data_IF_624075004348
#
_entry.id   IF_624075004348
#
_cell.length_a   1.000
_cell.length_b   1.000
_cell.length_c   1.000
_cell.angle_alpha   90.00
_cell.angle_beta   90.00
_cell.angle_gamma   90.00
#
_symmetry.space_group_name_H-M   'P 1'
#
loop_
_entity.id
_entity.type
_entity.pdbx_description
1 polymer ?
#
# COMPACT_ATOMS: atom_id res chain seq x y z
N UNK A 1 21.77 -13.89 -39.97
CA UNK A 1 20.54 -14.50 -40.18
C UNK A 1 19.94 -15.48 -39.15
N UNK A 2 18.67 -13.85 -38.53
CA UNK A 2 17.65 -14.16 -37.92
C UNK A 2 17.79 -14.86 -36.36
N UNK A 3 18.06 -14.15 -35.26
CA UNK A 3 17.19 -14.41 -34.17
C UNK A 3 16.15 -14.08 -34.30
N UNK A 4 15.42 -15.53 -33.76
CA UNK A 4 13.81 -15.33 -33.73
C UNK A 4 13.50 -14.96 -32.38
N UNK A 5 13.06 -13.85 -31.97
CA UNK A 5 12.24 -13.13 -30.87
C UNK A 5 10.75 -13.69 -31.22
N UNK A 6 10.98 -14.41 -30.43
CA UNK A 6 9.32 -15.04 -29.68
C UNK A 6 8.19 -14.20 -29.32
N UNK A 7 7.92 -13.23 -29.79
CA UNK A 7 7.19 -11.63 -29.21
C UNK A 7 5.77 -12.60 -29.31
N UNK A 8 5.60 -13.09 -28.40
CA UNK A 8 3.72 -13.91 -27.92
C UNK A 8 3.12 -12.62 -28.06
N UNK A 9 2.47 -11.57 -29.10
CA UNK A 9 1.26 -10.66 -29.64
C UNK A 9 0.60 -11.80 -28.93
N UNK A 10 -0.34 -11.51 -27.71
CA UNK A 10 -1.31 -12.04 -27.24
C UNK A 10 -2.68 -10.60 -27.82
N UNK A 11 -3.36 -11.13 -28.72
CA UNK A 11 -4.58 -10.91 -29.10
C UNK A 11 -5.73 -11.66 -29.15
N UNK A 12 -6.15 -11.94 -27.98
CA UNK A 12 -7.52 -12.43 -27.67
C UNK A 12 -9.06 -10.85 -27.03
N UNK A 13 -9.29 -10.64 -28.39
CA UNK A 13 -10.94 -10.02 -27.99
C UNK A 13 -11.00 -8.42 -27.84
N UNK A 14 -10.60 -7.58 -29.29
CA UNK A 14 -10.93 -6.41 -28.91
C UNK A 14 -10.04 -4.98 -28.98
N UNK A 15 -9.78 -3.85 -29.08
CA UNK A 15 -8.91 -3.09 -29.62
C UNK A 15 -8.21 -3.18 -28.51
N UNK A 16 -6.81 -2.25 -28.81
CA UNK A 16 -4.95 -2.60 -28.50
C UNK A 16 -5.84 -1.36 -27.08
N UNK A 17 -5.34 -1.59 -26.01
CA UNK A 17 -6.12 -0.97 -24.92
C UNK A 17 -4.27 -0.28 -25.12
N UNK A 18 -4.22 0.77 -25.01
CA UNK A 18 -2.95 1.59 -24.26
C UNK A 18 -2.61 1.63 -22.77
N UNK A 19 -2.15 1.07 -22.08
CA UNK A 19 -1.86 0.59 -20.71
C UNK A 19 -0.61 1.62 -20.54
N UNK A 20 -0.42 2.51 -19.60
CA UNK A 20 0.55 3.17 -19.15
C UNK A 20 1.29 2.48 -18.53
N UNK A 21 2.47 2.75 -17.93
CA UNK A 21 3.33 2.03 -17.21
C UNK A 21 3.05 2.64 -15.82
N UNK A 22 2.39 1.68 -14.83
CA UNK A 22 1.99 2.16 -13.04
C UNK A 22 2.37 1.39 -12.04
N UNK A 23 2.64 1.40 -11.15
CA UNK A 23 2.94 1.60 -9.62
C UNK A 23 4.43 0.98 -9.94
N UNK A 24 5.38 1.46 -10.65
CA UNK A 24 6.60 1.34 -10.91
C UNK A 24 7.38 0.07 -11.61
N UNK A 25 6.27 -0.55 -12.51
CA UNK A 25 6.24 -1.94 -13.49
C UNK A 25 6.45 -0.99 -14.72
N UNK A 26 7.12 -1.56 -15.54
CA UNK A 26 7.33 -1.25 -17.23
C UNK A 26 5.94 -1.56 -18.11
N UNK A 27 5.43 -0.66 -19.04
CA UNK A 27 4.76 -0.98 -19.92
C UNK A 27 4.63 -2.26 -20.34
N UNK A 28 5.55 -2.93 -20.89
CA UNK A 28 5.61 -4.44 -20.75
C UNK A 28 4.93 -5.50 -19.66
N UNK A 29 5.47 -5.15 -18.41
CA UNK A 29 4.69 -5.76 -17.25
C UNK A 29 3.41 -5.31 -17.05
N UNK A 30 2.98 -4.49 -17.01
CA UNK A 30 1.30 -3.99 -17.26
C UNK A 30 0.51 -4.43 -18.13
N UNK A 31 0.97 -5.02 -19.21
CA UNK A 31 0.23 -5.30 -20.22
C UNK A 31 -0.02 -7.07 -20.39
N UNK A 32 1.32 -7.73 -19.72
CA UNK A 32 1.57 -8.98 -19.39
C UNK A 32 0.29 -8.98 -18.19
N UNK A 33 0.18 -8.37 -17.46
CA UNK A 33 -0.54 -8.68 -16.02
C UNK A 33 -1.98 -8.20 -16.68
N UNK A 34 -2.59 -7.75 -17.33
CA UNK A 34 -3.95 -7.31 -17.89
C UNK A 34 -4.20 -8.62 -18.61
N UNK A 35 -3.35 -9.19 -18.86
CA UNK A 35 -3.04 -10.20 -20.38
C UNK A 35 -3.64 -11.43 -19.26
N UNK A 36 -2.75 -11.61 -18.40
CA UNK A 36 -2.91 -12.59 -17.41
C UNK A 36 -4.37 -13.10 -16.46
N UNK A 37 -5.10 -11.52 -16.34
CA UNK A 37 -5.81 -11.44 -16.00
C UNK A 37 -7.63 -11.34 -17.15
N UNK A 38 -7.04 -11.48 -18.17
CA UNK A 38 -7.94 -11.43 -19.16
C UNK A 38 -8.29 -13.00 -19.35
N UNK A 39 -7.59 -13.90 -18.76
CA UNK A 39 -7.93 -15.19 -18.99
C UNK A 39 -7.93 -15.94 -18.13
N UNK A 40 -7.85 -15.18 -16.71
CA UNK A 40 -7.81 -15.62 -14.91
C UNK A 40 -9.49 -14.98 -14.93
N UNK A 41 -9.77 -13.85 -15.09
CA UNK A 41 -10.72 -12.75 -14.58
C UNK A 41 -11.62 -11.58 -15.59
N UNK A 42 -11.11 -11.75 -16.69
CA UNK A 42 -12.30 -11.03 -17.80
C UNK A 42 -13.19 -9.90 -17.24
N UNK A 43 -13.63 -9.80 -16.05
CA UNK A 43 -14.27 -8.80 -15.50
C UNK A 43 -13.64 -8.14 -14.81
N UNK A 44 -12.42 -8.45 -14.11
CA UNK A 44 -11.72 -7.70 -12.94
C UNK A 44 -10.54 -6.96 -14.33
N UNK A 45 -10.34 -7.82 -15.40
CA UNK A 45 -9.19 -6.98 -16.12
C UNK A 45 -9.81 -5.99 -16.72
N UNK A 46 -10.82 -5.62 -17.04
CA UNK A 46 -11.49 -4.48 -17.27
C UNK A 46 -11.60 -3.07 -16.31
N UNK A 47 -11.67 -3.31 -15.01
CA UNK A 47 -11.68 -2.66 -13.99
C UNK A 47 -10.25 -2.58 -13.08
N UNK A 48 -9.22 -3.72 -13.46
CA UNK A 48 -7.83 -3.66 -12.86
C UNK A 48 -7.04 -2.16 -13.36
N UNK A 49 -6.76 -1.64 -14.41
CA UNK A 49 -6.51 -0.45 -14.83
C UNK A 49 -7.06 1.11 -13.84
N UNK A 50 -7.95 0.52 -13.58
CA UNK A 50 -8.31 1.85 -12.41
C UNK A 50 -8.16 1.65 -11.41
N UNK A 51 -8.79 0.62 -10.62
CA UNK A 51 -8.80 -0.40 -9.50
C UNK A 51 -7.60 -0.33 -8.65
N UNK A 52 -6.64 -0.80 -9.18
CA UNK A 52 -5.39 -1.37 -8.52
C UNK A 52 -4.65 0.24 -8.18
N UNK A 53 -4.66 1.22 -9.28
CA UNK A 53 -3.83 2.68 -8.53
C UNK A 53 -5.14 3.18 -7.40
N UNK A 54 -6.39 3.04 -7.34
CA UNK A 54 -7.53 3.76 -6.44
C UNK A 54 -7.36 3.18 -5.17
N UNK A 55 -7.09 1.25 -5.06
CA UNK A 55 -6.57 1.05 -4.07
C UNK A 55 -5.21 1.37 -3.41
N UNK A 56 -4.57 1.75 -4.19
CA UNK A 56 -2.92 1.99 -3.89
C UNK A 56 -2.63 3.25 -2.92
N UNK A 57 -3.74 3.86 -3.80
CA UNK A 57 -3.93 5.52 -3.05
C UNK A 57 -4.54 5.73 -1.85
N UNK A 58 -5.35 4.90 -1.38
CA UNK A 58 -6.28 4.47 -0.48
C UNK A 58 -5.60 3.76 0.70
N UNK A 59 -4.53 2.96 0.29
CA UNK A 59 -3.95 1.96 0.72
C UNK A 59 -2.47 3.06 1.73
N UNK A 60 -2.03 3.44 0.65
CA UNK A 60 -0.74 4.19 0.92
C UNK A 60 -1.09 5.91 2.02
N UNK A 61 -2.15 6.28 1.76
CA UNK A 61 -2.71 7.18 2.68
C UNK A 61 -3.05 6.70 4.03
N UNK A 62 -3.76 5.78 4.15
CA UNK A 62 -4.14 5.38 5.87
C UNK A 62 -2.39 5.02 5.98
N UNK A 63 -1.94 4.06 5.33
CA UNK A 63 -0.11 4.09 6.08
C UNK A 63 0.39 5.48 6.67
N UNK A 64 0.64 6.14 5.71
CA UNK A 64 1.70 7.28 5.94
C UNK A 64 0.72 8.59 7.65
N UNK A 65 -0.70 8.14 7.35
CA UNK A 65 -1.54 8.69 8.36
C UNK A 65 -0.93 8.25 9.87
N UNK A 66 -1.65 6.34 9.94
CA UNK A 66 -0.57 5.81 10.91
C UNK A 66 0.87 5.96 11.35
N UNK A 67 1.30 5.69 10.11
CA UNK A 67 3.41 6.04 10.82
C UNK A 67 4.13 6.92 10.59
N UNK A 68 3.03 8.24 10.55
CA UNK A 68 3.00 9.72 10.79
C UNK A 68 3.93 9.72 11.86
N UNK A 69 5.09 10.67 11.98
CA UNK A 69 5.94 11.43 13.10
C UNK A 69 4.93 11.51 14.26
N UNK A 70 3.83 12.29 13.47
CA UNK A 70 2.59 13.01 14.90
C UNK A 70 2.08 11.70 15.64
N UNK A 71 1.58 11.13 14.79
CA UNK A 71 0.77 10.12 15.23
C UNK A 71 1.86 8.97 16.01
N UNK A 72 3.41 9.13 15.96
CA UNK A 72 4.84 7.99 16.98
C UNK A 72 4.35 8.98 18.23
N UNK A 73 4.73 9.93 17.95
CA UNK A 73 4.56 10.95 19.22
C UNK A 73 3.64 11.18 20.47
N UNK A 74 2.55 11.09 20.01
CA UNK A 74 1.43 10.73 20.44
C UNK A 74 0.82 9.74 21.12
N UNK A 75 2.09 8.25 20.99
CA UNK A 75 2.03 7.67 21.81
C UNK A 75 3.02 7.68 22.66
N UNK A 76 4.09 8.24 22.47
CA UNK A 76 5.11 8.62 23.48
C UNK A 76 4.50 9.31 24.57
N UNK A 77 4.53 10.87 24.26
CA UNK A 77 4.05 11.33 25.44
C UNK A 77 3.26 12.60 25.06
N UNK A 78 1.82 13.05 25.54
CA UNK A 78 1.82 13.66 24.99
C UNK A 78 1.93 15.57 24.88
N UNK A 79 3.09 15.56 25.64
CA UNK A 79 3.70 16.69 25.61
C UNK A 79 4.33 16.82 24.21
N UNK A 80 4.91 15.85 23.53
CA UNK A 80 5.87 15.17 22.67
C UNK A 80 4.88 15.44 20.93
N UNK A 81 3.72 15.32 21.52
CA UNK A 81 2.44 15.74 20.29
C UNK A 81 2.13 16.85 20.17
N UNK A 82 1.91 17.49 21.73
CA UNK A 82 1.83 18.65 21.40
C UNK A 82 2.52 20.01 20.79
N UNK A 83 3.84 19.47 21.36
CA UNK A 83 4.96 20.38 20.41
C UNK A 83 4.97 19.71 18.65
N UNK A 84 4.71 18.55 18.68
CA UNK A 84 4.61 18.89 17.11
C UNK A 84 3.73 19.18 16.68
N UNK A 85 2.34 18.85 16.93
CA UNK A 85 1.14 19.79 16.78
C UNK A 85 0.71 20.83 16.33
N UNK A 86 1.59 21.98 17.20
CA UNK A 86 1.96 23.11 17.02
C UNK A 86 2.73 23.53 15.72
N UNK A 87 4.49 22.44 15.75
CA UNK A 87 4.86 22.77 14.79
C UNK A 87 3.88 22.48 13.62
N UNK A 88 3.28 21.42 13.42
CA UNK A 88 2.42 21.03 11.85
C UNK A 88 1.36 22.23 11.69
N UNK A 89 0.82 22.51 12.72
CA UNK A 89 -0.30 23.68 12.39
C UNK A 89 0.02 24.83 11.98
N UNK A 90 1.00 25.52 12.59
CA UNK A 90 2.42 26.20 12.13
C UNK A 90 3.00 26.78 10.62
N UNK A 91 3.43 24.93 11.14
CA UNK A 91 3.72 25.32 9.37
C UNK A 91 2.61 25.70 8.47
N UNK A 92 1.36 24.43 8.61
CA UNK A 92 -0.08 24.99 7.43
C UNK A 92 0.10 25.99 7.76
N UNK A 93 -0.14 26.87 8.79
CA UNK A 93 -0.53 27.91 8.40
C UNK A 93 0.54 29.29 7.83
N UNK A 94 1.37 28.74 7.69
CA UNK A 94 2.60 29.62 7.22
C UNK A 94 2.64 29.48 5.62
N UNK A 95 2.77 27.92 5.11
CA UNK A 95 2.25 27.94 4.00
C UNK A 95 1.17 28.58 3.14
N UNK A 96 0.31 28.21 3.60
CA UNK A 96 -0.80 29.03 3.41
C UNK A 96 -1.24 30.96 3.22
N UNK A 97 -0.36 31.27 4.35
CA UNK A 97 0.19 32.95 4.17
C UNK A 97 0.91 32.81 2.83
N UNK A 98 2.01 32.24 2.81
CA UNK A 98 3.33 32.34 1.63
C UNK A 98 2.85 32.39 0.48
N UNK A 99 1.74 31.20 0.59
CA UNK A 99 0.66 31.56 -0.98
C UNK A 99 0.10 32.71 -1.47
N UNK A 100 -0.13 33.23 -0.54
CA UNK A 100 -1.11 34.10 -0.55
C UNK A 100 -0.19 35.80 -0.83
N UNK A 101 1.17 36.06 -0.14
CA UNK A 101 1.71 37.00 -0.05
C UNK A 101 2.71 37.60 -1.43
N UNK A 102 2.94 36.67 -2.42
CA UNK A 102 3.75 36.38 -3.22
C UNK A 102 5.64 36.19 -3.09
N UNK A 103 5.10 34.62 -2.06
CA UNK A 103 6.56 34.40 -1.59
C UNK A 103 7.11 35.05 -0.25
N UNK A 104 6.49 36.44 -0.10
CA UNK A 104 7.41 37.18 0.67
C UNK A 104 7.62 36.39 2.14
N UNK A 105 8.34 36.23 2.91
CA UNK A 105 8.61 35.48 3.90
C UNK A 105 8.27 36.34 4.94
N UNK A 106 8.67 37.75 5.11
CA UNK A 106 8.41 38.98 6.25
C UNK A 106 6.59 38.99 5.84
N UNK A 107 6.50 39.26 4.94
CA UNK A 107 5.11 39.79 5.09
C UNK A 107 3.87 38.26 5.20
N UNK A 108 4.56 36.89 5.06
CA UNK A 108 4.01 35.72 5.44
C UNK A 108 4.05 35.46 6.95
N UNK A 109 5.43 35.88 7.55
CA UNK A 109 5.64 35.77 9.20
C UNK A 109 4.60 36.57 9.61
N UNK A 110 4.01 37.75 9.01
CA UNK A 110 3.16 38.95 9.32
C UNK A 110 1.87 38.48 9.58
N UNK A 111 1.42 38.40 11.27
CA UNK A 111 0.44 38.06 11.50
C UNK A 111 0.03 36.32 11.96
N UNK A 112 0.98 35.49 11.84
CA UNK A 112 0.90 34.33 11.97
C UNK A 112 0.06 34.02 13.63
N UNK A 113 -0.94 33.55 14.32
CA UNK A 113 -1.29 33.57 15.48
C UNK A 113 -0.24 33.23 16.00
N UNK A 114 0.04 34.32 17.37
CA UNK A 114 1.20 33.86 17.97
C UNK A 114 0.80 34.29 19.79
N UNK A 115 0.80 33.98 20.44
CA UNK A 115 -0.29 34.75 21.72
C UNK A 115 0.75 35.59 22.24
N UNK A 116 0.41 36.85 22.69
CA UNK A 116 1.14 37.71 23.04
C UNK A 116 2.47 37.59 24.16
N UNK A 117 3.41 37.64 23.58
CA UNK A 117 4.47 36.89 23.86
C UNK A 117 5.31 35.96 23.56
N UNK A 118 4.70 35.60 22.56
CA UNK A 118 6.02 34.36 21.73
C UNK A 118 6.68 34.88 20.50
N UNK A 119 6.54 36.22 20.07
CA UNK A 119 6.56 36.34 18.88
C UNK A 119 7.87 35.75 17.99
N UNK A 120 9.16 35.05 18.49
CA UNK A 120 10.15 35.21 17.58
C UNK A 120 10.76 33.57 17.81
N UNK A 121 10.26 32.27 18.63
CA UNK A 121 10.87 31.46 18.59
C UNK A 121 10.13 30.47 17.59
N UNK A 122 8.74 30.61 17.41
CA UNK A 122 7.92 29.99 16.14
C UNK A 122 8.03 30.34 15.48
N UNK A 123 8.14 31.73 15.16
CA UNK A 123 8.08 32.16 13.51
C UNK A 123 9.76 31.69 12.77
N UNK A 124 10.91 31.49 14.17
CA UNK A 124 11.99 30.90 13.59
C UNK A 124 11.73 29.23 13.33
N UNK A 125 11.12 28.69 13.95
CA UNK A 125 10.68 27.10 13.84
C UNK A 125 10.14 27.19 12.62
N UNK A 126 9.33 28.13 12.07
CA UNK A 126 8.06 27.77 11.33
C UNK A 126 8.69 28.26 9.76
N UNK A 127 9.68 29.30 9.57
CA UNK A 127 10.20 29.85 8.44
C UNK A 127 11.85 28.70 7.77
N UNK A 128 12.35 28.41 9.11
CA UNK A 128 13.49 27.16 9.01
C UNK A 128 12.67 26.21 8.32
N UNK A 129 11.61 25.59 8.85
CA UNK A 129 10.63 24.60 8.17
C UNK A 129 10.64 24.56 6.82
N UNK A 130 9.75 25.95 6.26
CA UNK A 130 9.56 26.19 5.31
C UNK A 130 11.19 26.37 4.15
N UNK A 131 11.97 27.17 5.03
CA UNK A 131 13.26 26.72 3.58
C UNK A 131 14.27 25.72 3.61
N UNK A 132 14.04 24.86 4.69
CA UNK A 132 14.18 23.32 4.69
C UNK A 132 13.48 22.49 3.66
N UNK A 133 12.42 22.55 3.54
CA UNK A 133 11.61 21.44 2.28
C UNK A 133 11.28 22.10 0.75
N UNK A 134 11.65 23.83 1.03
CA UNK A 134 11.73 24.52 -0.32
C UNK A 134 10.25 24.91 -0.49
N UNK A 135 9.85 26.18 -0.97
CA UNK A 135 8.05 26.23 -0.88
C UNK A 135 7.50 25.59 -2.38
N UNK A 136 6.47 25.48 -2.05
CA UNK A 136 5.61 24.56 -2.76
C UNK A 136 3.94 25.27 -3.26
N UNK A 137 3.98 25.26 -4.25
CA UNK A 137 2.81 26.12 -4.56
C UNK A 137 1.59 24.99 -5.19
N UNK A 138 0.17 25.60 -5.14
CA UNK A 138 -1.12 24.48 -5.23
C UNK A 138 -0.82 24.16 -6.55
N UNK A 139 -1.22 22.84 -6.69
CA UNK A 139 -1.53 21.99 -7.98
C UNK A 139 -2.46 22.91 -8.99
N UNK A 140 -2.42 23.39 -9.89
CA UNK A 140 -3.29 24.15 -10.69
C UNK A 140 -3.98 22.64 -11.86
N UNK A 141 -3.95 21.74 -11.61
CA UNK A 141 -5.02 20.58 -11.93
C UNK A 141 -4.14 19.39 -11.32
N UNK A 142 -5.39 18.11 -11.65
CA UNK A 142 -4.62 16.62 -11.22
C UNK A 142 -3.45 16.01 -12.14
N UNK A 143 -3.18 17.17 -13.44
CA UNK A 143 -1.77 16.44 -13.92
C UNK A 143 -0.68 17.27 -13.67
N UNK A 144 -0.86 18.48 -12.62
CA UNK A 144 0.48 19.51 -12.28
C UNK A 144 1.47 18.81 -11.38
N UNK A 145 2.36 17.85 -11.79
CA UNK A 145 3.11 17.34 -10.80
C UNK A 145 4.00 18.30 -10.47
N UNK A 146 4.57 19.48 -11.62
CA UNK A 146 5.28 20.54 -11.23
C UNK A 146 4.88 21.18 -9.87
N UNK A 147 4.06 21.59 -9.64
CA UNK A 147 3.50 22.07 -8.54
C UNK A 147 3.71 21.35 -6.88
N UNK A 148 4.29 20.15 -7.17
CA UNK A 148 4.91 19.44 -5.98
C UNK A 148 5.98 19.54 -6.01
N UNK A 149 6.80 20.11 -6.65
CA UNK A 149 8.41 20.42 -6.94
C UNK A 149 8.28 21.89 -6.14
N UNK A 150 9.47 22.18 -5.74
CA UNK A 150 9.39 23.71 -4.74
C UNK A 150 9.66 24.00 -5.40
N UNK A 151 8.61 25.67 -5.53
CA UNK A 151 8.66 27.06 -6.35
C UNK A 151 10.22 27.45 -6.10
N UNK A 152 10.70 27.49 -5.04
CA UNK A 152 12.26 27.72 -4.80
C UNK A 152 12.92 26.40 -3.97
N UNK A 153 14.32 25.94 -4.64
CA UNK A 153 15.36 25.46 -4.16
C UNK A 153 15.48 25.71 -2.37
N UNK A 154 15.82 24.43 -2.07
CA UNK A 154 15.72 24.81 0.24
C UNK A 154 16.67 25.34 -0.31
N UNK A 155 16.66 26.52 0.78
CA UNK A 155 17.79 27.07 1.87
C UNK A 155 18.16 26.54 2.94
N UNK A 156 19.03 25.65 3.14
CA UNK A 156 19.75 25.02 4.34
C UNK A 156 20.59 26.16 5.51
N UNK A 157 21.21 26.74 4.53
CA UNK A 157 22.12 27.99 5.58
C UNK A 157 20.72 28.99 6.23
N UNK A 158 19.69 29.35 5.54
CA UNK A 158 18.79 30.14 6.79
C UNK A 158 18.18 29.43 7.09
N UNK A 159 17.45 28.16 6.59
CA UNK A 159 16.75 26.93 7.48
C UNK A 159 17.69 26.75 9.00
N UNK A 160 18.91 26.47 9.14
CA UNK A 160 19.68 26.13 9.96
C UNK A 160 19.43 27.32 10.82
N UNK A 161 20.22 28.82 10.47
CA UNK A 161 20.23 29.64 11.55
C UNK A 161 18.70 30.45 12.66
N UNK A 162 17.51 29.48 11.46
CA UNK A 162 16.19 30.12 12.49
C UNK A 162 16.18 28.78 13.15
N UNK A 163 16.32 27.81 12.67
CA UNK A 163 16.24 26.35 13.71
C UNK A 163 17.05 26.42 14.82
N UNK A 164 17.91 27.03 14.80
CA UNK A 164 18.71 27.39 16.04
C UNK A 164 18.23 28.31 16.86
N UNK A 165 17.79 29.14 16.61
CA UNK A 165 16.93 30.37 17.41
C UNK A 165 16.08 29.87 18.16
N UNK A 166 15.61 28.91 17.26
CA UNK A 166 13.75 28.18 17.92
C UNK A 166 14.33 26.84 18.85
N UNK A 167 15.40 26.52 18.53
CA UNK A 167 15.78 25.56 19.84
C UNK A 167 16.70 26.34 21.12
N UNK A 168 16.87 27.28 20.71
CA UNK A 168 17.59 27.99 22.02
C UNK A 168 16.54 28.47 22.97
N UNK A 169 15.27 28.57 22.49
CA UNK A 169 14.39 28.75 23.21
C UNK A 169 13.46 27.07 24.04
N UNK A 170 13.80 26.76 23.51
CA UNK A 170 13.35 25.04 24.21
C UNK A 170 12.09 24.22 23.12
N UNK A 171 12.70 24.41 21.41
CA UNK A 171 11.96 23.65 20.84
C UNK A 171 12.50 22.71 20.19
N UNK A 172 13.06 21.16 20.86
CA UNK A 172 13.66 19.79 20.66
C UNK A 172 13.34 19.52 19.52
N UNK A 173 12.46 19.63 18.62
CA UNK A 173 12.17 19.73 17.15
C UNK A 173 12.94 20.30 16.30
N UNK A 174 13.23 21.00 16.88
CA UNK A 174 14.16 22.24 15.91
C UNK A 174 15.36 21.56 15.48
N UNK A 175 16.40 21.00 16.56
CA UNK A 175 17.45 20.45 16.38
C UNK A 175 17.31 18.95 15.78
N UNK A 176 16.31 18.44 15.94
CA UNK A 176 16.10 17.12 14.70
C UNK A 176 15.45 17.22 13.26
N UNK A 177 15.19 18.33 13.39
CA UNK A 177 14.98 19.15 11.78
C UNK A 177 16.74 19.69 11.61
N UNK A 178 17.51 20.19 12.31
CA UNK A 178 18.87 20.37 11.72
C UNK A 178 19.59 19.44 11.54
N UNK A 179 19.32 18.36 12.35
CA UNK A 179 20.19 16.91 11.90
C UNK A 179 19.61 16.48 10.58
N UNK A 180 18.45 16.34 10.58
CA UNK A 180 17.90 16.02 9.23
C UNK A 180 17.74 16.96 8.00
N UNK A 181 18.64 18.04 7.79
CA UNK A 181 19.07 19.11 7.52
C UNK A 181 20.22 18.57 6.55
N UNK A 182 21.20 18.48 7.72
CA UNK A 182 22.55 18.03 7.45
C UNK A 182 22.43 16.39 6.43
N UNK A 183 21.57 15.88 7.19
CA UNK A 183 21.69 13.96 5.94
C UNK A 183 21.00 14.72 4.83
N UNK A 184 20.00 15.63 4.82
CA UNK A 184 20.14 15.56 2.95
C UNK A 184 20.84 16.50 2.48
N UNK A 185 21.15 16.87 2.75
CA UNK A 185 22.22 18.43 2.15
C UNK A 185 23.40 16.75 1.72
N UNK A 186 24.20 16.00 2.62
CA UNK A 186 24.88 15.27 2.42
C UNK A 186 24.57 14.21 0.79
N UNK A 187 23.48 13.62 1.35
CA UNK A 187 22.77 13.20 -0.15
C UNK A 187 22.49 13.87 -1.69
N UNK A 188 22.06 15.34 -1.22
CA UNK A 188 22.25 15.77 -2.17
C UNK A 188 23.82 16.20 -3.49
N UNK A 189 24.94 16.07 -2.19
CA UNK A 189 25.91 16.71 -2.08
C UNK A 189 26.78 15.56 -2.77
N UNK A 190 26.09 14.21 -2.73
CA UNK A 190 27.09 12.89 -2.61
C UNK A 190 28.55 12.48 -2.12
N UNK A 191 28.29 13.71 -0.96
CA UNK A 191 29.91 13.63 -0.08
C UNK A 191 30.64 14.61 -0.57
N UNK A 192 30.38 15.45 -1.52
CA UNK A 192 31.14 16.28 -2.82
C UNK A 192 31.40 17.95 -1.85
N UNK A 193 30.49 17.92 -1.39
CA UNK A 193 30.00 19.25 -0.44
C UNK A 193 29.84 19.64 1.21
N UNK A 194 31.14 19.57 1.43
CA UNK A 194 31.91 20.85 2.81
C UNK A 194 33.03 20.76 3.40
N UNK A 195 33.53 22.00 3.70
CA UNK A 195 35.30 22.24 4.34
C UNK A 195 35.63 21.35 5.38
N UNK A 196 35.94 20.01 4.41
CA UNK A 196 36.81 18.97 5.54
C UNK A 196 36.04 18.27 6.90
N UNK A 197 34.52 18.77 6.81
CA UNK A 197 34.08 18.02 7.57
C UNK A 197 32.79 17.35 7.53
N UNK A 198 32.55 16.27 8.36
CA UNK A 198 31.71 15.11 7.86
C UNK A 198 30.24 15.47 7.99
N UNK A 199 29.17 16.03 7.34
CA UNK A 199 27.73 16.25 7.84
C UNK A 199 26.95 15.41 8.59
N UNK A 200 27.26 13.92 8.46
CA UNK A 200 27.18 13.11 9.08
C UNK A 200 27.33 13.17 11.27
N UNK A 201 28.84 13.98 10.94
CA UNK A 201 28.81 14.53 12.64
C UNK A 201 27.91 15.20 13.17
N UNK A 202 27.53 16.31 12.25
CA UNK A 202 26.63 17.73 12.76
C UNK A 202 25.67 17.00 12.91
N UNK A 203 24.88 16.29 12.19
CA UNK A 203 23.51 15.33 12.59
C UNK A 203 23.70 14.84 13.47
N UNK A 204 24.79 14.23 13.74
CA UNK A 204 24.95 13.32 15.37
C UNK A 204 24.86 14.51 15.92
N UNK A 205 25.31 15.28 16.37
CA UNK A 205 25.85 16.23 17.51
C UNK A 205 24.12 17.13 17.66
N UNK A 206 23.47 17.38 16.66
CA UNK A 206 22.36 17.62 16.25
C UNK A 206 21.19 16.92 17.41
N UNK A 207 21.22 15.84 16.78
CA UNK A 207 20.45 14.79 17.41
C UNK A 207 20.65 14.88 18.73
N UNK A 208 21.51 14.23 19.46
CA UNK A 208 22.50 14.22 20.59
C UNK A 208 22.10 15.53 21.68
N UNK A 209 21.68 16.47 21.37
CA UNK A 209 21.37 17.75 21.58
C UNK A 209 19.63 17.59 22.30
N UNK A 210 18.87 17.24 21.04
CA UNK A 210 17.70 16.95 21.14
C UNK A 210 17.63 15.72 22.19
N UNK A 211 18.00 14.66 21.88
CA UNK A 211 18.29 13.23 22.83
C UNK A 211 18.43 13.88 24.41
N UNK A 212 19.25 14.66 25.06
CA UNK A 212 20.09 15.14 26.06
C UNK A 212 18.35 15.95 26.47
N UNK A 213 18.04 16.12 25.96
CA UNK A 213 16.71 16.67 26.54
C UNK A 213 14.93 15.77 26.62
N UNK A 214 15.71 14.56 26.17
CA UNK A 214 14.93 13.32 26.38
C UNK A 214 13.97 13.56 25.35
N UNK A 215 14.45 14.19 23.94
CA UNK A 215 13.35 13.99 23.04
C UNK A 215 13.40 12.91 22.40
N UNK A 216 11.87 11.69 22.32
CA UNK A 216 11.82 10.68 21.86
C UNK A 216 12.45 10.28 20.65
N UNK A 217 11.97 10.61 19.77
CA UNK A 217 12.39 10.72 18.13
C UNK A 217 13.81 10.94 18.02
N UNK A 218 14.47 11.56 18.83
CA UNK A 218 15.99 12.46 19.14
C UNK A 218 16.94 10.90 19.53
N UNK A 219 16.37 10.65 20.33
CA UNK A 219 16.99 9.32 20.97
C UNK A 219 16.76 8.14 20.47
N UNK A 220 16.08 8.08 19.74
CA UNK A 220 16.12 7.14 18.73
C UNK A 220 16.50 7.24 17.26
N UNK A 221 16.87 8.27 17.12
CA UNK A 221 18.03 8.84 16.38
C UNK A 221 19.54 8.41 16.47
N UNK A 222 19.71 9.07 17.60
CA UNK A 222 20.63 8.91 18.13
C UNK A 222 21.39 7.58 18.54
N UNK A 223 20.19 6.59 18.65
CA UNK A 223 20.17 5.11 18.79
C UNK A 223 20.57 4.21 17.79
N UNK A 224 20.51 4.83 16.52
CA UNK A 224 20.42 4.28 14.77
C UNK A 224 21.93 4.94 14.41
N UNK A 225 22.41 6.06 14.74
CA UNK A 225 23.65 6.51 14.39
C UNK A 225 24.58 5.63 15.42
N UNK A 226 24.48 5.26 16.35
CA UNK A 226 25.62 4.84 17.25
C UNK A 226 25.75 3.50 16.43
N UNK A 227 24.81 2.66 16.25
CA UNK A 227 24.51 1.32 16.09
C UNK A 227 25.49 1.31 14.46
N UNK A 228 24.72 1.88 13.80
CA UNK A 228 25.33 2.13 12.40
C UNK A 228 26.80 2.41 12.21
N UNK A 229 27.20 3.19 13.31
CA UNK A 229 28.69 4.10 13.00
C UNK A 229 28.52 5.05 12.03
N UNK A 230 27.27 6.10 11.86
CA UNK A 230 26.97 7.05 11.11
C UNK A 230 27.43 8.15 12.19
N UNK A 231 28.47 9.19 11.56
CA UNK A 231 29.29 10.17 12.16
C UNK A 231 29.34 10.65 13.68
N UNK A 232 29.77 8.93 14.16
CA UNK A 232 29.83 8.80 15.45
C UNK A 232 30.69 7.09 15.26
N UNK A 233 31.60 6.70 16.80
CA UNK A 233 32.20 5.91 16.29
C UNK A 233 31.23 4.61 16.92
N UNK A 234 30.96 3.62 16.39
CA UNK A 234 30.32 2.33 16.23
C UNK A 234 30.09 2.12 17.78
N UNK A 235 29.01 2.22 18.92
CA UNK A 235 28.70 1.99 19.74
C UNK A 235 27.25 0.74 20.44
N UNK A 236 27.49 -0.33 20.31
CA UNK A 236 25.70 -0.96 20.43
C UNK A 236 25.24 -0.67 21.55
N UNK A 237 26.48 -0.87 22.96
CA UNK A 237 25.60 -0.48 23.89
C UNK A 237 25.12 0.84 24.29
N UNK A 238 25.71 1.97 24.23
CA UNK A 238 25.35 2.82 24.00
C UNK A 238 24.19 3.12 22.87
N UNK A 239 24.28 2.54 22.16
CA UNK A 239 22.60 2.34 21.07
C UNK A 239 21.79 2.01 21.79
N UNK A 240 21.80 0.96 22.49
CA UNK A 240 20.75 0.30 23.08
C UNK A 240 20.35 1.17 24.34
N UNK A 241 21.47 1.76 24.76
CA UNK A 241 21.13 2.45 26.33
C UNK A 241 20.09 4.04 25.59
N UNK A 242 19.96 4.81 24.29
CA UNK A 242 19.06 5.42 24.01
C UNK A 242 17.83 5.35 23.11
N UNK A 243 18.02 4.07 23.05
CA UNK A 243 16.80 2.89 22.49
C UNK A 243 15.79 2.67 23.17
N UNK A 244 16.35 2.47 24.38
CA UNK A 244 15.52 2.44 25.86
C UNK A 244 15.44 3.55 26.35
N UNK A 245 15.91 4.51 26.60
CA UNK A 245 15.29 6.18 26.75
C UNK A 245 13.76 6.10 26.02
N UNK A 246 14.09 6.31 24.53
CA UNK A 246 12.53 6.39 23.91
C UNK A 246 12.04 5.72 23.91
N UNK A 247 12.27 4.32 24.04
CA UNK A 247 11.33 3.14 24.19
C UNK A 247 10.48 3.41 25.96
N UNK A 248 11.17 4.10 26.42
CA UNK A 248 10.65 4.83 28.07
C UNK A 248 9.56 5.64 27.93
N UNK A 249 9.94 6.70 27.24
CA UNK A 249 8.96 6.88 26.00
C UNK A 249 8.07 7.37 25.31
N UNK A 250 7.64 5.83 25.20
CA UNK A 250 6.97 5.24 24.44
C UNK A 250 6.93 5.53 22.77
N UNK A 251 8.20 5.64 22.35
CA UNK A 251 8.56 5.60 20.97
C UNK A 251 8.73 4.05 19.98
N UNK A 252 7.96 3.81 19.21
CA UNK A 252 7.69 2.27 18.92
C UNK A 252 8.74 1.75 18.06
N UNK A 253 9.24 2.81 17.13
CA UNK A 253 10.45 2.37 16.49
C UNK A 253 11.59 1.85 17.04
N UNK A 254 11.84 2.41 18.29
CA UNK A 254 12.75 2.01 19.29
C UNK A 254 12.26 1.04 19.58
N UNK A 255 11.04 0.45 20.31
CA UNK A 255 10.76 -0.80 20.65
C UNK A 255 11.06 -1.65 19.74
N UNK A 256 10.81 -1.41 18.41
CA UNK A 256 11.14 -2.36 17.08
C UNK A 256 12.56 -2.66 17.28
N UNK A 257 13.24 -1.82 17.07
CA UNK A 257 14.67 -1.83 17.25
C UNK A 257 15.20 -2.71 18.48
N UNK A 258 15.15 -2.58 19.50
CA UNK A 258 15.54 -3.22 20.70
C UNK A 258 14.79 -4.61 20.43
N UNK A 259 13.57 -5.16 20.19
CA UNK A 259 13.68 -6.55 19.44
C UNK A 259 14.14 -6.98 18.63
N UNK A 260 14.57 -6.55 17.85
CA UNK A 260 15.26 -6.69 16.70
C UNK A 260 16.65 -7.22 16.59
N UNK A 261 17.34 -6.49 18.09
CA UNK A 261 18.90 -6.42 18.46
C UNK A 261 18.70 -7.11 19.58
N UNK A 262 17.44 -8.09 20.46
CA UNK A 262 17.43 -8.84 21.10
C UNK A 262 17.20 -10.13 20.39
N UNK A 263 16.87 -10.45 18.85
CA UNK A 263 16.59 -10.86 18.69
C UNK A 263 17.84 -12.08 17.26
N UNK A 264 18.46 -10.78 17.95
CA UNK A 264 20.47 -11.59 17.10
C UNK A 264 20.18 -11.19 15.88
N UNK A 265 19.59 -10.04 15.01
CA UNK A 265 19.72 -9.55 13.68
C UNK A 265 20.64 -8.52 13.19
N UNK A 266 21.39 -8.19 13.87
CA UNK A 266 22.33 -6.93 13.93
C UNK A 266 23.63 -8.05 13.99
N UNK A 267 24.83 -7.79 13.16
CA UNK A 267 25.75 -8.21 13.67
C UNK A 267 26.65 -7.96 14.72
N UNK A 268 27.24 -8.43 15.68
CA UNK A 268 27.80 -8.33 16.77
C UNK A 268 26.90 -8.81 18.10
N UNK A 269 25.52 -8.87 17.75
CA UNK A 269 24.76 -8.88 18.77
C UNK A 269 24.80 -10.68 19.42
N UNK A 270 25.52 -11.19 19.45
CA UNK A 270 25.52 -12.68 20.28
C UNK A 270 25.31 -12.15 21.77
N UNK A 271 26.04 -11.86 22.27
CA UNK A 271 26.12 -11.22 23.65
C UNK A 271 24.60 -10.30 24.19
N UNK A 272 23.43 -9.93 23.12
CA UNK A 272 22.32 -9.67 24.05
C UNK A 272 21.35 -10.38 23.49
N UNK A 273 21.34 -11.02 22.27
CA UNK A 273 20.53 -12.01 22.14
C UNK A 273 19.92 -12.50 23.23
N UNK A 274 18.34 -12.47 23.42
CA UNK A 274 17.19 -12.79 24.61
C UNK A 274 16.25 -12.93 23.73
N UNK A 275 15.57 -13.84 23.23
CA UNK A 275 14.42 -14.02 22.26
C UNK A 275 13.41 -14.14 23.37
N UNK A 276 12.61 -13.99 24.45
CA UNK A 276 12.04 -13.55 25.43
C UNK A 276 11.44 -11.89 25.33
N UNK A 277 12.74 -11.40 25.88
CA UNK A 277 13.19 -9.79 25.65
C UNK A 277 12.43 -9.16 24.07
N UNK A 278 13.03 -9.81 23.31
CA UNK A 278 12.47 -9.63 21.96
C UNK A 278 11.01 -9.56 21.51
N UNK A 279 10.33 -10.53 21.71
CA UNK A 279 8.98 -10.56 22.02
C UNK A 279 8.12 -9.91 23.22
N UNK A 280 8.80 -9.49 23.80
CA UNK A 280 8.55 -8.36 25.04
C UNK A 280 8.35 -6.96 24.09
N UNK A 281 9.50 -6.38 23.95
CA UNK A 281 9.47 -5.66 23.19
C UNK A 281 8.59 -5.29 21.61
N UNK A 282 8.60 -6.24 21.04
CA UNK A 282 7.67 -6.06 19.99
C UNK A 282 5.99 -6.25 20.19
N UNK A 283 5.99 -6.82 21.45
CA UNK A 283 4.34 -6.98 21.84
C UNK A 283 4.22 -5.45 22.29
N UNK A 284 5.16 -4.73 23.00
CA UNK A 284 5.26 -3.29 23.71
C UNK A 284 4.89 -2.50 22.17
N UNK A 285 5.68 -2.85 20.89
CA UNK A 285 5.82 -1.78 19.78
C UNK A 285 4.00 -2.02 18.86
N UNK A 286 4.33 -3.34 19.00
CA UNK A 286 2.53 -3.62 18.55
C UNK A 286 1.05 -3.05 19.52
N UNK A 287 1.21 -2.78 21.17
CA UNK A 287 0.29 -2.35 21.58
C UNK A 287 0.28 -0.24 21.25
N UNK A 288 1.16 0.02 21.03
CA UNK A 288 1.61 1.08 20.34
C UNK A 288 1.14 1.37 18.49
N UNK A 289 0.81 0.40 17.84
CA UNK A 289 0.22 0.09 16.80
C UNK A 289 1.39 0.30 15.42
N UNK A 290 2.37 -0.33 15.95
CA UNK A 290 3.25 -0.44 15.26
C UNK A 290 3.84 -1.91 14.44
N UNK A 291 2.86 -1.52 12.94
CA UNK A 291 3.09 -2.66 12.09
C UNK A 291 4.26 -3.31 12.24
N UNK A 292 5.58 -3.36 11.66
CA UNK A 292 6.75 -3.73 11.54
C UNK A 292 6.94 -4.68 12.98
N UNK A 293 6.47 -3.88 14.27
CA UNK A 293 7.07 -5.37 14.95
C UNK A 293 5.89 -6.70 15.51
N UNK A 294 4.68 -6.12 14.19
CA UNK A 294 3.50 -7.28 14.31
C UNK A 294 4.15 -8.48 13.28
N UNK A 295 4.70 -7.88 12.24
CA UNK A 295 5.31 -8.68 11.50
C UNK A 295 6.62 -9.37 11.60
N UNK A 296 7.45 -8.73 12.87
CA UNK A 296 8.59 -9.26 13.63
C UNK A 296 8.12 -10.45 13.90
N UNK A 297 7.10 -10.05 15.34
CA UNK A 297 6.58 -11.31 15.83
C UNK A 297 5.65 -12.71 14.95
N UNK A 298 5.22 -12.27 13.96
CA UNK A 298 4.23 -13.19 13.04
C UNK A 298 5.10 -13.96 12.50
N UNK A 299 6.11 -13.20 12.03
CA UNK A 299 7.15 -14.14 11.36
C UNK A 299 8.15 -15.54 12.65
N UNK A 300 8.38 -14.42 13.97
CA UNK A 300 8.69 -15.24 15.10
C UNK A 300 7.89 -16.17 15.38
N UNK A 301 6.49 -16.50 15.48
CA UNK A 301 5.44 -17.70 15.81
C UNK A 301 5.54 -18.26 14.87
N UNK A 302 5.73 -18.20 13.17
CA UNK A 302 6.01 -18.80 11.98
C UNK A 302 7.71 -19.83 12.30
N UNK A 303 8.76 -19.30 12.86
CA UNK A 303 9.67 -20.17 12.88
C UNK A 303 9.40 -21.17 13.83
N UNK A 304 8.72 -20.71 15.11
CA UNK A 304 8.64 -21.35 16.61
C UNK A 304 7.92 -22.64 16.61
N UNK A 305 6.83 -22.29 15.07
CA UNK A 305 6.16 -23.48 14.74
C UNK A 305 7.25 -25.07 13.95
N UNK A 306 8.89 -24.09 13.15
CA UNK A 306 9.30 -25.07 12.87
C UNK A 306 10.51 -25.83 13.86
N UNK A 307 10.59 -24.68 14.80
CA UNK A 307 11.91 -24.84 15.66
C UNK A 307 11.27 -25.07 17.51
N UNK A 308 11.28 -26.27 17.90
CA UNK A 308 10.43 -26.57 19.16
C UNK A 308 12.04 -25.90 20.04
N UNK A 309 12.69 -25.81 19.94
CA UNK A 309 14.14 -24.80 20.81
C UNK A 309 13.69 -23.30 20.86
N UNK A 310 13.60 -22.53 20.09
CA UNK A 310 13.27 -21.34 19.81
C UNK A 310 11.77 -20.99 20.65
N UNK A 311 11.39 -22.10 20.07
CA UNK A 311 9.70 -21.85 21.37
C UNK A 311 9.72 -22.02 22.59
N UNK A 312 10.73 -22.31 23.29
CA UNK A 312 11.34 -22.71 24.42
C UNK A 312 12.18 -21.79 24.63
N UNK A 313 13.00 -21.02 24.21
CA UNK A 313 13.96 -19.72 24.80
C UNK A 313 12.95 -18.60 24.66
N UNK A 314 12.06 -18.36 23.86
CA UNK A 314 10.64 -17.53 23.68
C UNK A 314 9.31 -17.74 25.25
N UNK A 315 10.00 -18.56 26.02
CA UNK A 315 9.09 -18.60 26.83
C UNK A 315 8.05 -19.39 26.97
N UNK A 316 7.36 -19.63 25.79
CA UNK A 316 6.19 -20.26 25.29
C UNK A 316 6.43 -21.61 24.68
N UNK A 317 6.82 -22.71 25.86
CA UNK A 317 7.15 -23.71 25.40
C UNK A 317 5.68 -24.98 25.33
N UNK A 318 5.26 -25.47 24.42
CA UNK A 318 4.44 -26.66 24.54
C UNK A 318 2.85 -26.13 23.69
N UNK A 319 3.16 -25.06 22.93
CA UNK A 319 1.65 -25.23 21.87
C UNK A 319 1.97 -26.12 20.56
N UNK A 320 1.13 -27.19 19.87
CA UNK A 320 0.92 -27.01 18.97
C UNK A 320 1.22 -26.25 18.22
N UNK A 321 2.31 -26.85 16.65
CA UNK A 321 3.17 -26.08 15.83
C UNK A 321 2.04 -25.15 14.99
N UNK A 322 0.75 -25.61 14.46
CA UNK A 322 0.18 -25.26 14.44
C UNK A 322 -0.76 -23.75 14.58
N UNK A 323 -0.69 -23.93 16.13
CA UNK A 323 -1.32 -22.62 17.09
C UNK A 323 -0.22 -21.33 16.75
N UNK A 324 0.92 -21.92 16.53
CA UNK A 324 2.22 -20.92 16.80
C UNK A 324 1.90 -20.36 14.77
N UNK A 325 1.75 -21.28 13.95
CA UNK A 325 1.12 -20.75 12.31
C UNK A 325 -0.27 -19.92 12.29
N UNK A 326 -1.26 -19.94 12.71
CA UNK A 326 -2.84 -19.36 13.37
C UNK A 326 -1.93 -18.26 13.89
N UNK A 327 -1.29 -17.93 14.95
CA UNK A 327 -1.03 -17.05 15.94
C UNK A 327 -0.02 -15.77 14.73
N UNK A 328 0.99 -16.40 14.23
CA UNK A 328 1.53 -15.85 13.24
C UNK A 328 1.11 -14.78 12.19
N UNK A 329 -0.28 -15.72 11.79
CA UNK A 329 -0.62 -15.31 10.68
C UNK A 329 -1.80 -14.04 11.17
N UNK A 330 -2.11 -14.07 12.08
CA UNK A 330 -3.01 -13.58 12.94
C UNK A 330 -2.40 -11.65 13.29
N UNK A 331 -1.11 -12.11 13.30
CA UNK A 331 -0.42 -10.94 13.56
C UNK A 331 -0.02 -10.49 12.93
N UNK A 332 0.39 -10.76 11.90
CA UNK A 332 0.25 -10.17 10.43
C UNK A 332 -1.30 -9.59 9.98
N UNK A 333 -1.95 -10.16 9.86
CA UNK A 333 -3.11 -9.73 9.44
C UNK A 333 -4.20 -8.64 10.59
N UNK A 334 -3.77 -8.89 11.51
CA UNK A 334 -4.43 -7.59 12.67
C UNK A 334 -3.60 -6.33 12.21
N UNK A 335 -2.59 -6.02 11.36
CA UNK A 335 -1.49 -5.20 10.64
C UNK A 335 -1.31 -4.83 9.35
N UNK A 336 -2.52 -5.53 8.73
CA UNK A 336 -2.24 -5.53 7.28
C UNK A 336 -2.81 -3.98 6.81
N UNK A 337 -3.03 -3.73 7.57
CA UNK A 337 -3.76 -2.02 6.90
C UNK A 337 -2.14 -1.01 7.19
N UNK A 338 -1.05 -1.47 6.19
CA UNK A 338 -0.03 -0.69 6.22
C UNK A 338 1.10 -1.13 5.26
N UNK A 339 1.67 -2.48 5.84
CA UNK A 339 3.06 -2.74 5.49
C UNK A 339 2.66 -4.30 4.03
N UNK A 340 3.62 -3.72 2.97
CA UNK A 340 3.81 -4.37 1.89
C UNK A 340 4.26 -5.69 1.96
N UNK A 341 5.31 -5.37 3.09
CA UNK A 341 6.17 -6.77 3.12
C UNK A 341 5.56 -7.60 3.79
N UNK A 342 4.56 -7.24 4.97
CA UNK A 342 2.78 -8.22 5.63
C UNK A 342 2.37 -9.22 4.87
N UNK A 343 2.20 -8.13 3.79
CA UNK A 343 1.30 -8.96 2.77
C UNK A 343 1.95 -10.05 1.80
N UNK A 344 3.16 -9.67 0.92
CA UNK A 344 4.01 -10.20 0.13
C UNK A 344 4.19 -11.92 1.45
N UNK A 345 4.63 -11.58 2.43
CA UNK A 345 4.63 -12.47 3.20
C UNK A 345 3.13 -13.39 3.35
N UNK A 346 2.30 -13.29 3.81
CA UNK A 346 0.85 -14.19 3.69
C UNK A 346 1.36 -14.09 2.48
N UNK A 347 1.05 -14.08 1.12
CA UNK A 347 0.85 -14.28 -0.05
C UNK A 347 2.15 -15.44 -0.65
N UNK A 348 3.22 -15.46 0.55
CA UNK A 348 3.94 -16.67 0.17
C UNK A 348 3.38 -17.26 1.36
N UNK A 349 2.92 -17.47 2.22
CA UNK A 349 2.56 -18.47 2.98
C UNK A 349 1.62 -19.24 2.41
N UNK A 350 0.19 -18.52 2.22
CA UNK A 350 -0.87 -19.03 1.53
C UNK A 350 -0.38 -19.88 0.25
N UNK A 351 0.57 -19.46 -0.83
CA UNK A 351 0.76 -19.83 -1.87
C UNK A 351 2.07 -20.91 -1.81
N UNK A 352 2.30 -21.34 -0.76
CA UNK A 352 3.10 -22.20 0.05
C UNK A 352 2.30 -23.43 0.24
N UNK A 353 2.71 -24.63 0.23
CA UNK A 353 2.52 -25.46 0.85
C UNK A 353 3.07 -26.18 2.47
N UNK A 354 3.88 -25.25 2.51
CA UNK A 354 4.83 -25.35 3.92
C UNK A 354 4.55 -25.09 5.20
N UNK A 355 3.29 -24.58 5.00
CA UNK A 355 2.30 -24.63 6.59
C UNK A 355 1.10 -25.40 6.38
N UNK A 356 0.15 -25.93 5.56
CA UNK A 356 -0.44 -26.82 5.20
C UNK A 356 -1.92 -25.52 4.98
N UNK A 357 -1.52 -24.32 4.59
CA UNK A 357 -2.54 -23.29 4.57
C UNK A 357 -2.80 -22.82 3.07
N UNK A 358 -2.55 -23.80 2.01
CA UNK A 358 -2.54 -23.78 0.89
C UNK A 358 -3.86 -23.11 0.37
N UNK A 359 -3.68 -21.78 0.07
CA UNK A 359 -5.16 -21.08 -0.78
C UNK A 359 -4.80 -20.23 -1.61
N UNK A 360 -4.72 -20.11 -3.13
CA UNK A 360 -4.62 -19.42 -4.13
C UNK A 360 -5.12 -18.14 -4.42
N UNK A 361 -6.56 -18.11 -4.10
CA UNK A 361 -7.28 -16.93 -4.02
C UNK A 361 -6.39 -15.92 -3.01
N UNK A 362 -6.21 -16.03 -1.84
CA UNK A 362 -5.84 -15.80 -0.92
C UNK A 362 -4.61 -15.27 -0.82
N UNK A 363 -3.71 -15.99 -1.47
CA UNK A 363 -2.41 -15.76 -2.35
C UNK A 363 -2.43 -14.44 -3.03
N UNK A 364 -3.32 -14.39 -3.68
CA UNK A 364 -3.16 -14.04 -4.72
C UNK A 364 -3.38 -12.14 -4.55
N UNK A 365 -4.77 -12.34 -3.83
CA UNK A 365 -5.10 -11.17 -2.98
C UNK A 365 -3.93 -10.26 -2.08
N UNK A 366 -3.03 -11.30 -1.23
CA UNK A 366 -2.58 -10.20 -0.90
C UNK A 366 -1.28 -9.85 -1.69
N UNK A 367 -0.84 -10.80 -2.77
CA UNK A 367 0.29 -10.63 -3.76
C UNK A 367 -0.09 -8.99 -4.63
N UNK A 368 -1.45 -8.89 -4.69
CA UNK A 368 -2.22 -7.70 -5.57
C UNK A 368 -2.27 -7.10 -4.45
N UNK A 369 -2.51 -6.83 -3.20
CA UNK A 369 -2.51 -5.31 -2.12
C UNK A 369 -1.01 -5.23 -1.80
N UNK A 370 0.12 -6.59 -1.85
CA UNK A 370 1.65 -6.04 -1.88
C UNK A 370 2.55 -5.18 -2.69
N UNK A 371 1.63 -5.74 -4.42
CA UNK A 371 1.72 -4.72 -5.16
C UNK A 371 1.50 -3.27 -5.51
N UNK A 372 0.70 -3.25 -4.91
CA UNK A 372 -0.41 -1.96 -4.69
C UNK A 372 0.18 -0.99 -4.37
N UNK A 373 1.09 -1.29 -3.00
CA UNK A 373 1.86 -0.86 -1.96
C UNK A 373 3.49 -0.58 -2.66
N UNK A 374 3.74 -1.09 -3.75
CA UNK A 374 4.75 -0.56 -4.78
C UNK A 374 5.80 -1.62 -4.01
N UNK A 375 5.16 -2.73 -3.49
CA UNK A 375 6.40 -3.48 -3.36
C UNK A 375 6.53 -4.67 -5.38
N UNK A 376 7.53 -4.03 -5.53
CA UNK A 376 7.42 -5.02 -7.10
C UNK A 376 8.41 -6.44 -6.92
N UNK A 377 8.51 -6.88 -5.44
CA UNK A 377 8.70 -8.10 -5.64
C UNK A 377 7.46 -9.17 -5.95
N UNK A 378 6.39 -8.37 -5.11
CA UNK A 378 5.08 -8.99 -5.88
C UNK A 378 4.40 -9.45 -6.82
N UNK A 379 4.87 -8.68 -7.63
CA UNK A 379 4.94 -9.04 -9.14
C UNK A 379 5.00 -10.30 -10.01
N UNK A 380 6.28 -10.92 -9.37
CA UNK A 380 6.55 -11.97 -9.97
C UNK A 380 5.84 -12.90 -9.25
N UNK A 381 5.70 -13.02 -8.01
CA UNK A 381 4.77 -14.21 -7.69
C UNK A 381 3.55 -14.06 -8.10
N UNK A 382 2.96 -12.92 -8.23
CA UNK A 382 1.29 -12.75 -8.79
C UNK A 382 1.32 -13.15 -10.27
N UNK A 383 2.36 -12.70 -11.36
CA UNK A 383 2.76 -13.66 -11.85
C UNK A 383 2.48 -14.73 -12.22
N UNK A 384 3.33 -15.65 -11.37
CA UNK A 384 3.49 -17.58 -10.93
C UNK A 384 2.10 -17.72 -10.56
N UNK A 385 1.66 -16.90 -9.63
CA UNK A 385 -0.10 -16.95 -9.31
C UNK A 385 -1.19 -17.51 -10.46
N UNK A 386 -1.16 -16.66 -11.19
CA UNK A 386 -2.12 -16.15 -12.34
C UNK A 386 -1.61 -17.56 -13.41
N UNK A 387 -0.49 -17.20 -13.98
CA UNK A 387 0.28 -18.54 -14.63
C UNK A 387 -0.38 -20.33 -13.94
N UNK A 388 -0.18 -20.51 -12.71
CA UNK A 388 -0.81 -21.45 -12.27
C UNK A 388 -2.32 -21.37 -12.20
N UNK A 389 -3.19 -20.62 -12.04
CA UNK A 389 -4.50 -20.42 -12.28
C UNK A 389 -5.17 -20.67 -13.37
N UNK A 390 -4.43 -20.60 -14.47
CA UNK A 390 -4.24 -20.50 -16.00
C UNK A 390 -4.17 -21.97 -16.45
N UNK A 391 -3.16 -22.36 -16.14
CA UNK A 391 -2.82 -23.79 -16.54
C UNK A 391 -3.70 -24.75 -15.71
N UNK A 392 -4.03 -24.44 -14.30
CA UNK A 392 -5.14 -25.22 -13.51
C UNK A 392 -6.74 -25.40 -14.62
N UNK A 393 -7.00 -23.81 -14.95
CA UNK A 393 -8.01 -23.91 -16.31
C UNK A 393 -8.15 -24.93 -17.80
N UNK A 394 -6.77 -24.76 -17.56
CA UNK A 394 -6.93 -25.40 -19.38
C UNK A 394 -6.77 -26.55 -19.00
N UNK A 395 -6.26 -27.28 -17.92
CA UNK A 395 -6.16 -28.47 -17.34
C UNK A 395 -8.08 -28.80 -17.26
N UNK A 396 -8.66 -28.42 -16.48
CA UNK A 396 -9.86 -28.50 -16.23
C UNK A 396 -10.78 -28.83 -17.71
N UNK A 397 -11.20 -27.62 -18.66
CA UNK A 397 -10.76 -27.66 -19.65
C UNK A 397 -10.89 -28.85 -20.69
N UNK A 398 -9.97 -29.34 -20.59
CA UNK A 398 -9.53 -30.40 -21.00
C UNK A 398 -9.87 -31.85 -20.69
N UNK A 399 -9.98 -31.50 -19.37
CA UNK A 399 -11.17 -33.24 -18.77
C UNK A 399 -12.08 -32.71 -19.08
N UNK A 400 -12.77 -31.76 -18.85
CA UNK A 400 -13.76 -31.76 -19.48
C UNK A 400 -14.53 -31.72 -20.74
N UNK A 401 -13.99 -31.49 -22.00
CA UNK A 401 -13.42 -32.08 -22.93
C UNK A 401 -13.22 -33.23 -23.26
N UNK A 402 -12.44 -33.86 -22.74
CA UNK A 402 -11.83 -35.30 -23.15
C UNK A 402 -13.53 -36.17 -22.59
N UNK A 403 -13.80 -35.72 -21.30
CA UNK A 403 -15.48 -36.13 -20.62
C UNK A 403 -16.58 -36.25 -21.86
N UNK A 404 -16.44 -34.62 -22.27
CA UNK A 404 -18.07 -34.38 -23.21
C UNK A 404 -17.60 -35.79 -23.98
N UNK A 405 -16.05 -35.83 -25.21
CA UNK A 405 -15.96 -36.84 -26.08
C UNK A 405 -16.49 -37.93 -25.53
N UNK A 406 -16.58 -38.61 -24.21
CA UNK A 406 -16.70 -39.95 -23.88
C UNK A 406 -18.39 -39.92 -23.56
N UNK A 407 -18.98 -39.16 -24.17
CA UNK A 407 -19.95 -39.04 -23.92
C UNK A 407 -21.11 -39.35 -24.79
N UNK A 408 -21.93 -40.54 -25.01
CA UNK A 408 -23.17 -40.96 -26.26
C UNK A 408 -23.39 -39.90 -26.51
N UNK A 409 -24.02 -40.12 -28.18
CA UNK A 409 -24.81 -38.82 -28.82
C UNK A 409 -25.85 -38.52 -27.77
N UNK A 410 -26.91 -39.19 -27.39
CA UNK A 410 -28.07 -39.13 -27.17
C UNK A 410 -28.12 -38.09 -25.88
N UNK A 411 -26.61 -38.23 -24.82
CA UNK A 411 -26.76 -37.69 -23.57
C UNK A 411 -25.45 -36.31 -24.14
N UNK A 412 -25.08 -36.15 -25.08
CA UNK A 412 -24.43 -35.10 -25.65
C UNK A 412 -25.45 -34.18 -26.15
N UNK A 413 -27.04 -34.36 -26.52
CA UNK A 413 -27.62 -33.92 -27.01
C UNK A 413 -28.60 -33.08 -25.51
N UNK A 414 -29.19 -34.06 -24.80
CA UNK A 414 -29.65 -33.64 -23.50
C UNK A 414 -28.51 -32.30 -22.58
N UNK A 415 -27.34 -33.15 -22.78
CA UNK A 415 -25.88 -31.43 -22.15
C UNK A 415 -26.34 -30.45 -22.79
N UNK A 416 -26.44 -30.38 -23.97
CA UNK A 416 -26.36 -29.20 -24.78
C UNK A 416 -27.64 -28.42 -24.59
N UNK A 417 -28.83 -29.29 -24.15
CA UNK A 417 -30.35 -28.28 -24.12
C UNK A 417 -30.26 -28.08 -22.53
N UNK A 418 -29.42 -28.40 -21.71
CA UNK A 418 -29.31 -28.27 -20.59
C UNK A 418 -28.94 -26.80 -20.35
N UNK A 419 -27.24 -26.93 -21.30
CA UNK A 419 -26.48 -25.17 -21.58
C UNK A 419 -26.93 -24.53 -22.03
N UNK A 420 -28.03 -24.89 -22.84
CA UNK A 420 -28.77 -23.77 -23.78
C UNK A 420 -29.59 -23.12 -22.59
N UNK A 421 -30.37 -23.89 -21.96
CA UNK A 421 -31.00 -23.45 -20.50
C UNK A 421 -30.28 -22.36 -19.76
N UNK A 422 -29.17 -22.84 -19.23
CA UNK A 422 -28.32 -21.88 -18.23
C UNK A 422 -27.80 -21.12 -18.77
N UNK A 423 -27.40 -21.08 -20.43
CA UNK A 423 -27.19 -19.82 -21.19
C UNK A 423 -28.06 -18.86 -21.36
N UNK A 424 -29.54 -18.89 -20.90
CA UNK A 424 -30.78 -17.87 -21.28
C UNK A 424 -30.56 -17.28 -20.07
N UNK A 425 -30.47 -17.43 -18.66
CA UNK A 425 -30.37 -17.16 -17.03
C UNK A 425 -29.84 -15.48 -17.27
N UNK A 426 -30.06 -14.80 -18.34
CA UNK A 426 -29.88 -13.01 -17.93
C UNK A 426 -31.58 -12.29 -18.03
N UNK A 427 -32.35 -12.29 -17.28
CA UNK A 427 -33.11 -11.62 -16.81
C UNK A 427 -34.20 -11.73 -17.98
N UNK A 428 -35.76 -11.78 -17.16
CA UNK A 428 -36.83 -11.17 -17.60
C UNK A 428 -36.71 -10.28 -19.18
N UNK A 429 -37.34 -11.08 -20.40
CA UNK A 429 -37.57 -10.56 -21.52
C UNK A 429 -38.26 -9.42 -21.31
N UNK A 430 -37.53 -8.20 -22.17
CA UNK A 430 -38.36 -7.04 -22.44
C UNK A 430 -39.54 -7.18 -23.30
N UNK A 431 -40.80 -6.51 -23.56
CA UNK A 431 -41.39 -6.16 -24.48
C UNK A 431 -41.08 -5.60 -25.69
N UNK A 432 -41.31 -6.10 -27.18
CA UNK A 432 -40.91 -6.33 -28.04
C UNK A 432 -41.45 -4.34 -28.65
N UNK A 433 -42.56 -4.19 -28.45
CA UNK A 433 -42.64 -2.63 -28.40
C UNK A 433 -41.81 -1.60 -27.50
N UNK A 434 -41.42 -0.91 -28.41
CA UNK A 434 -40.12 0.41 -27.88
C UNK A 434 -40.55 1.34 -27.15
N UNK A 435 -41.98 1.78 -27.08
CA UNK A 435 -42.48 2.31 -26.24
C UNK A 435 -42.85 1.98 -25.05
N UNK A 436 -42.53 0.77 -24.84
CA UNK A 436 -43.00 0.15 -23.76
C UNK A 436 -42.28 -0.65 -22.38
N UNK A 437 -41.82 -0.32 -21.27
CA UNK A 437 -41.29 -0.64 -20.53
C UNK A 437 -41.50 -1.87 -19.60
N UNK A 438 -42.55 -2.49 -20.14
CA UNK A 438 -42.87 -3.67 -19.40
C UNK A 438 -41.29 -4.83 -19.53
N UNK A 439 -41.24 -5.44 -18.44
CA UNK A 439 -40.43 -6.94 -18.79
C UNK A 439 -41.10 -8.21 -18.34
N UNK A 440 -40.97 -8.85 -18.55
CA UNK A 440 -41.61 -10.59 -18.34
C UNK A 440 -41.23 -10.78 -16.79
N UNK A 441 -42.47 -10.46 -16.24
CA UNK A 441 -42.17 -11.02 -14.92
C UNK A 441 -42.04 -12.52 -14.46
N UNK A 442 -43.46 -13.64 -15.60
CA UNK A 442 -43.33 -15.25 -15.27
C UNK A 442 -42.98 -15.54 -16.95
N UNK A 443 -41.99 -16.54 -17.03
CA UNK A 443 -41.39 -16.99 -17.61
C UNK A 443 -42.78 -17.81 -18.88
N UNK A 444 -42.94 -16.88 -20.22
CA UNK A 444 -43.73 -17.37 -20.98
C UNK A 444 -45.14 -16.61 -20.81
N UNK A 445 -45.33 -15.62 -19.58
CA UNK A 445 -46.56 -14.97 -19.67
C UNK A 445 -46.72 -13.70 -21.18
N UNK A 446 -45.58 -13.00 -21.60
CA UNK A 446 -45.36 -12.67 -22.61
C UNK A 446 -46.15 -13.73 -24.44
N UNK A 447 -46.86 -13.06 -24.73
CA UNK A 447 -47.44 -13.50 -25.99
C UNK A 447 -46.58 -13.63 -27.27
N UNK A 448 -45.93 -14.28 -27.77
CA UNK A 448 -45.02 -14.59 -28.88
C UNK A 448 -45.89 -14.08 -30.27
N UNK A 449 -45.09 -13.23 -31.35
CA UNK A 449 -46.29 -13.30 -32.73
C UNK A 449 -46.41 -14.66 -33.26
N UNK A 450 -47.71 -14.60 -33.43
CA UNK A 450 -47.57 -15.94 -34.36
C UNK A 450 -47.25 -16.68 -35.10
N UNK A 451 -46.91 -15.46 -35.99
CA UNK A 451 -46.40 -15.86 -37.24
C UNK A 451 -44.77 -16.02 -37.49
N UNK A 452 -44.03 -15.14 -36.94
CA UNK A 452 -42.45 -15.17 -36.55
C UNK A 452 -41.86 -15.63 -35.27
N UNK A 453 -42.85 -16.18 -34.45
CA UNK A 453 -42.33 -16.23 -33.21
C UNK A 453 -41.07 -15.66 -32.55
N UNK A 454 -40.52 -14.83 -33.11
CA UNK A 454 -39.49 -14.43 -32.57
C UNK A 454 -39.29 -13.30 -31.90
N UNK A 455 -40.46 -12.62 -31.66
CA UNK A 455 -40.84 -11.26 -30.53
C UNK A 455 -41.92 -11.70 -29.75
N UNK A 456 -42.16 -11.02 -28.49
CA UNK A 456 -42.83 -11.32 -27.76
C UNK A 456 -43.75 -9.84 -27.00
N UNK A 457 -44.71 -9.82 -26.44
CA UNK A 457 -45.42 -9.00 -26.28
C UNK A 457 -46.25 -9.37 -25.32
N UNK A 458 -46.56 -8.38 -24.63
CA UNK A 458 -47.24 -8.06 -22.97
C UNK A 458 -48.57 -7.54 -23.16
N UNK A 459 -49.02 -7.28 -24.24
CA UNK A 459 -50.51 -7.00 -24.48
C UNK A 459 -50.97 -7.24 -26.39
N UNK A 460 -51.32 -7.73 -26.72
CA UNK A 460 -52.32 -7.39 -27.71
C UNK A 460 -52.49 -5.98 -28.85
N UNK A 461 -52.26 -5.12 -27.38
CA UNK A 461 -52.16 -3.04 -27.92
C UNK A 461 -50.59 -3.10 -28.28
N UNK A 462 -49.74 -3.81 -28.04
CA UNK A 462 -48.37 -3.14 -28.12
C UNK A 462 -48.03 -4.55 -29.07
N UNK A 463 -48.82 -5.37 -29.13
CA UNK A 463 -48.21 -6.72 -30.83
C UNK A 463 -48.83 -5.26 -31.82
N UNK A 464 -50.02 -4.81 -31.44
CA UNK A 464 -50.28 -3.57 -32.79
C UNK A 464 -49.48 -2.54 -33.18
N UNK A 465 -49.35 -2.24 -32.44
CA UNK A 465 -48.34 -0.83 -32.44
C UNK A 465 -47.04 -1.07 -32.76
N UNK A 466 -46.29 -2.06 -32.31
CA UNK A 466 -45.06 -2.55 -32.70
C UNK A 466 -45.01 -3.09 -34.76
N UNK A 467 -46.36 -4.06 -34.67
CA UNK A 467 -46.96 -4.42 -36.39
C UNK A 467 -46.62 -3.19 -37.07
N UNK A 468 -47.32 -1.97 -36.66
CA UNK A 468 -47.29 -1.27 -37.53
C UNK A 468 -45.95 0.21 -37.57
N UNK A 469 -45.07 0.03 -36.56
CA UNK A 469 -44.18 1.00 -36.81
C UNK A 469 -42.92 0.53 -36.96
N UNK A 470 -42.74 -0.96 -37.56
CA UNK A 470 -41.86 -1.77 -38.64
C UNK A 470 -41.64 -2.94 -38.63
N UNK A 471 -42.88 -4.42 -37.69
CA UNK A 471 -42.30 -5.17 -37.51
C UNK A 471 -43.26 -6.24 -38.62
N UNK A 472 -44.18 -5.28 -39.21
CA UNK A 472 -44.40 -6.20 -40.52
C UNK A 472 -43.64 -6.09 -41.70
N UNK A 473 -42.56 -5.05 -41.67
CA UNK A 473 -42.03 -5.46 -43.06
C UNK A 473 -40.84 -6.39 -42.71
N UNK A 474 -40.21 -7.28 -41.34
CA UNK A 474 -39.41 -7.95 -41.11
C UNK A 474 -39.91 -9.04 -40.65
N UNK A 475 -41.28 -9.61 -40.45
CA UNK A 475 -41.85 -10.66 -39.66
C UNK A 475 -42.44 -11.70 -41.25
N UNK A 476 -41.26 -12.32 -40.72
CA UNK A 476 -41.30 -13.32 -42.13
C UNK A 476 -41.31 -14.97 -41.35
N UNK A 477 -42.40 -16.02 -41.79
CA UNK A 477 -42.43 -17.65 -41.31
C UNK A 477 -40.71 -18.10 -41.16
N UNK A 478 -41.30 -18.96 -39.25
CA UNK A 478 -39.45 -19.52 -39.69
C UNK A 478 -39.29 -20.56 -40.49
N UNK A 479 -39.77 -20.93 -41.30
CA UNK A 479 -39.59 -21.35 -42.63
C UNK A 479 -39.06 -21.16 -43.84
N UNK A 480 -38.85 -19.73 -43.43
CA UNK A 480 -38.35 -19.33 -45.13
C UNK A 480 -37.07 -18.67 -44.87
N UNK A 481 -36.21 -19.03 -43.37
CA UNK A 481 -34.78 -18.45 -43.19
C UNK A 481 -33.77 -19.51 -43.47
#
# INVERSE_FOLDING_TARGET
>A
MEESEHVHEGIVGGEPIEVPAFLGMTEQQSRLLVALYNETDPEFAKQMPTALPIAAQQLANEYEKRNSVGKKLERANMKWSDEYKLFDEIQREAVEKLSTTDMNIDKAADGLKLEEGQDSSVHDLVMGSLLYGGIRREPSGPDDRASMSPVASPNFEGAKHLLERAFDKGYTMAAVQIGSIYMQEEKLAGGQNMNGQDPKVFAYEWYKKAADLLNPMACHKVGYFLEQGIGCEKNLELAIGYYKKAFDEGYPDSAHNLGLIHQGFVNETAAFKDIKKSIEYFERAKQWGYSPSCNALGRMYLLMSKNAELAKEAGNPGSEPEDYVVTGIELMEATNNGDADAMLMLGLIFGSKDYGLYDMDKAQNYMELALVRGDLQAYNYLVRILRAKMAARVALEKENMENFEKLSAEDKEKLIRQLAKEGDNSMHKQCANGECDKKEEEPGSFKRCGRCQRVAYCSRECQKEHWKTGHKIVCKSPDQE
#
